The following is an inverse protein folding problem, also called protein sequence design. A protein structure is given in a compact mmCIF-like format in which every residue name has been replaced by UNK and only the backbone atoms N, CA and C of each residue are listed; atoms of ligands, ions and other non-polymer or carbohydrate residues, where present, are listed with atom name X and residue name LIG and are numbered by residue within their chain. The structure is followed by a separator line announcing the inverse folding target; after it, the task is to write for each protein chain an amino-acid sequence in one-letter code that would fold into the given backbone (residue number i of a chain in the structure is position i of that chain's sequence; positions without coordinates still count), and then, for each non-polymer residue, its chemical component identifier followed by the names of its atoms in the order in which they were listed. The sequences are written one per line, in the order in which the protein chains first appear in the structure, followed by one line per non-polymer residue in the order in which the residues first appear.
data_IF_150451747972
#
_entry.id   IF_150451747972
#
_cell.length_a   1.000
_cell.length_b   1.000
_cell.length_c   1.000
_cell.angle_alpha   90.00
_cell.angle_beta   90.00
_cell.angle_gamma   90.00
#
_symmetry.space_group_name_H-M   'P 1'
#
loop_
_entity.id
_entity.type
_entity.pdbx_description
1 polymer ?
#
# COMPACT_ATOMS: atom_id res chain seq x y z
N UNK A 1 9.73 -26.21 2.80
CA UNK A 1 8.74 -25.66 2.26
C UNK A 1 8.48 -24.20 2.41
N UNK A 2 8.53 -22.95 1.86
CA UNK A 2 8.58 -21.77 2.37
C UNK A 2 7.30 -21.27 2.47
N UNK A 3 6.98 -21.23 3.51
CA UNK A 3 5.81 -20.75 4.32
C UNK A 3 6.14 -19.15 4.29
N UNK A 4 4.93 -17.72 3.62
CA UNK A 4 5.12 -16.92 3.83
C UNK A 4 4.88 -15.83 5.11
N UNK A 5 5.47 -15.51 5.94
CA UNK A 5 5.31 -13.94 6.60
C UNK A 5 3.85 -13.55 6.44
N UNK A 6 2.98 -13.37 7.66
CA UNK A 6 2.00 -12.76 7.86
C UNK A 6 1.65 -11.49 6.95
N UNK A 7 3.02 -10.77 6.98
CA UNK A 7 3.35 -9.20 6.46
C UNK A 7 3.62 -9.53 5.12
N UNK A 8 4.40 -11.07 4.46
CA UNK A 8 4.24 -11.16 3.11
C UNK A 8 2.92 -11.35 2.20
N UNK A 9 2.02 -11.64 2.82
CA UNK A 9 0.55 -12.38 2.96
C UNK A 9 -0.17 -10.79 2.84
N UNK A 10 0.04 -9.91 3.62
CA UNK A 10 -0.64 -8.70 3.34
C UNK A 10 -0.07 -7.83 2.35
N UNK A 11 1.53 -7.43 2.33
CA UNK A 11 2.02 -7.19 1.09
C UNK A 11 1.13 -7.62 -0.01
N UNK A 12 0.71 -8.82 -0.55
CA UNK A 12 0.54 -9.51 -1.74
C UNK A 12 -1.05 -9.00 -1.47
N UNK A 13 -1.98 -8.82 -0.91
CA UNK A 13 -3.50 -8.46 -0.54
C UNK A 13 -3.29 -6.95 -0.80
N UNK A 14 -2.61 -6.37 0.12
CA UNK A 14 -2.29 -4.85 -0.47
C UNK A 14 -1.96 -4.28 -1.89
N UNK A 15 -1.19 -5.29 -2.87
CA UNK A 15 -1.02 -5.07 -4.35
C UNK A 15 -1.87 -5.71 -4.88
N UNK A 16 -2.82 -6.54 -4.98
CA UNK A 16 -4.12 -6.94 -5.70
C UNK A 16 -5.20 -6.17 -5.74
N UNK A 17 -5.43 -5.53 -4.53
CA UNK A 17 -5.87 -4.66 -3.69
C UNK A 17 -6.18 -3.68 -4.70
N UNK A 18 -4.88 -2.60 -4.56
CA UNK A 18 -4.35 -1.01 -5.24
C UNK A 18 -4.84 -1.39 -6.31
N UNK A 19 -3.93 -2.34 -7.33
CA UNK A 19 -3.82 -3.02 -8.80
C UNK A 19 -5.73 -2.79 -9.18
N UNK A 20 -7.02 -3.45 -8.14
CA UNK A 20 -8.39 -3.27 -8.80
C UNK A 20 -8.64 -1.79 -8.50
N UNK A 21 -8.16 -0.88 -7.56
CA UNK A 21 -8.39 0.86 -6.91
C UNK A 21 -8.22 1.41 -8.16
N UNK A 22 -7.36 0.97 -8.49
CA UNK A 22 -6.65 1.45 -10.09
C UNK A 22 -7.37 1.69 -11.26
N UNK A 23 -7.95 0.38 -11.56
CA UNK A 23 -8.67 0.02 -12.42
C UNK A 23 -9.98 0.92 -12.34
N UNK A 24 -10.60 0.63 -11.15
CA UNK A 24 -11.51 1.79 -10.75
C UNK A 24 -11.44 3.43 -10.68
N UNK A 25 -10.09 3.63 -10.64
CA UNK A 25 -10.11 5.17 -10.56
C UNK A 25 -9.86 5.64 -12.47
N UNK A 26 -8.87 4.85 -12.90
CA UNK A 26 -8.91 5.30 -14.46
C UNK A 26 -10.57 4.94 -15.02
N UNK A 27 -11.04 3.89 -14.97
CA UNK A 27 -12.33 4.23 -15.53
C UNK A 27 -14.04 4.99 -14.94
N UNK A 28 -13.20 5.42 -13.61
CA UNK A 28 -14.19 6.83 -13.41
C UNK A 28 -15.29 6.05 -12.12
N UNK A 29 -15.34 5.03 -12.25
CA UNK A 29 -16.10 4.14 -11.46
C UNK A 29 -15.82 4.71 -9.90
N UNK A 30 -16.53 4.12 -9.24
CA UNK A 30 -16.42 4.22 -7.08
C UNK A 30 -15.47 3.57 -7.45
N UNK A 31 -15.10 4.13 -6.01
CA UNK A 31 -13.97 2.91 -5.27
C UNK A 31 -14.85 2.32 -4.65
N UNK A 32 -13.86 0.99 -4.42
CA UNK A 32 -14.40 0.06 -3.10
C UNK A 32 -14.00 0.53 -1.82
N UNK A 33 -15.12 0.25 -0.71
CA UNK A 33 -14.62 0.71 0.56
C UNK A 33 -13.45 -0.04 1.05
N UNK A 34 -12.75 1.13 1.50
CA UNK A 34 -11.75 1.34 2.15
C UNK A 34 -10.85 -0.39 2.99
N UNK A 35 -10.04 -0.89 2.38
CA UNK A 35 -9.46 -1.82 3.33
C UNK A 35 -9.13 -1.59 4.83
N UNK A 36 -9.76 -1.90 5.77
CA UNK A 36 -9.88 -1.60 6.88
C UNK A 36 -8.24 -2.99 7.37
N UNK A 37 -8.15 -3.82 6.58
CA UNK A 37 -7.62 -4.46 7.03
C UNK A 37 -6.09 -4.29 6.68
N UNK A 38 -5.80 -3.86 6.01
CA UNK A 38 -4.90 -2.32 5.74
C UNK A 38 -3.87 -2.45 7.05
N UNK A 39 -4.41 -1.93 8.31
CA UNK A 39 -4.59 -1.36 9.46
C UNK A 39 -3.23 -2.96 10.37
N UNK A 40 -3.65 -3.86 9.54
CA UNK A 40 -2.86 -5.27 9.93
C UNK A 40 -1.08 -4.77 9.64
N UNK A 41 -0.81 -4.05 8.67
CA UNK A 41 0.94 -3.49 9.01
C UNK A 41 1.26 -3.53 9.71
N UNK A 42 0.86 -2.78 11.06
CA UNK A 42 1.24 -2.53 12.16
C UNK A 42 1.26 -3.84 13.26
N UNK A 43 0.50 -4.52 12.52
CA UNK A 43 0.67 -5.93 13.87
C UNK A 43 1.30 -6.98 13.16
N UNK A 44 0.90 -7.49 11.55
CA UNK A 44 1.41 -8.63 10.83
C UNK A 44 2.90 -9.07 11.10
N UNK A 45 3.32 -9.99 11.48
CA UNK A 45 4.79 -10.35 11.70
C UNK A 45 5.53 -10.62 10.92
N UNK A 46 6.42 -9.77 10.73
CA UNK A 46 7.52 -9.73 9.72
C UNK A 46 8.40 -10.82 9.23
N UNK A 47 8.85 -11.20 7.90
CA UNK A 47 9.48 -12.58 7.79
C UNK A 47 11.08 -12.34 9.15
N UNK A 48 11.26 -10.70 8.97
CA UNK A 48 12.43 -10.60 10.49
C UNK A 48 11.35 -9.73 11.28
N UNK A 49 11.19 -9.92 12.69
CA UNK A 49 10.91 -8.97 13.23
C UNK A 49 11.53 -8.15 14.29
N UNK A 50 12.26 -8.17 13.86
CA UNK A 50 13.94 -7.03 14.03
C UNK A 50 13.77 -5.88 13.43
N UNK A 51 13.43 -5.69 12.16
CA UNK A 51 13.19 -4.93 11.36
C UNK A 51 11.94 -3.88 11.53
N UNK A 52 11.10 -3.88 12.04
CA UNK A 52 9.75 -3.41 13.30
C UNK A 52 10.33 -2.40 13.91
N UNK A 53 10.72 -1.35 13.57
CA UNK A 53 10.91 -0.64 13.88
C UNK A 53 9.95 0.90 14.32
N UNK A 54 10.18 2.40 14.83
CA UNK A 54 9.82 3.51 14.83
C UNK A 54 9.69 4.31 13.05
N UNK A 55 10.60 3.87 12.58
CA UNK A 55 10.67 4.35 10.75
C UNK A 55 9.88 3.36 9.99
N UNK A 56 9.54 1.92 10.05
CA UNK A 56 8.73 1.22 9.35
C UNK A 56 7.11 1.46 9.99
N UNK A 57 7.20 1.83 11.64
CA UNK A 57 5.74 2.30 11.89
C UNK A 57 5.47 4.19 10.97
N UNK A 58 6.07 4.60 10.95
CA UNK A 58 6.10 6.03 10.17
C UNK A 58 6.14 6.06 8.80
N UNK A 59 6.44 4.53 8.32
CA UNK A 59 6.25 4.69 6.97
C UNK A 59 5.32 4.19 6.59
N UNK A 60 4.47 3.10 7.26
CA UNK A 60 3.33 2.33 7.52
C UNK A 60 1.99 3.36 7.30
N UNK A 61 2.25 4.17 8.48
CA UNK A 61 1.07 5.53 8.73
C UNK A 61 1.51 6.24 7.63
N UNK A 62 2.49 6.32 6.97
CA UNK A 62 2.09 7.39 5.62
C UNK A 62 1.41 7.14 4.36
N UNK A 63 1.73 5.43 4.30
CA UNK A 63 0.67 4.68 3.07
C UNK A 63 -0.26 4.79 3.65
N UNK A 64 -0.91 4.16 5.02
CA UNK A 64 -2.35 4.52 5.52
C UNK A 64 -3.10 5.51 5.79
N UNK A 65 -2.28 7.09 5.27
CA UNK A 65 -3.20 8.07 5.43
C UNK A 65 -3.32 8.70 4.12
N UNK A 66 -2.17 8.55 3.25
CA UNK A 66 -2.68 9.15 1.72
C UNK A 66 -3.50 7.45 1.42
N UNK A 67 -3.51 6.68 1.23
CA UNK A 67 -4.57 5.49 1.15
C UNK A 67 -5.77 6.30 1.67
N UNK A 68 -6.18 6.28 3.02
CA UNK A 68 -7.35 6.95 3.55
C UNK A 68 -7.93 7.73 2.49
N UNK A 69 -6.83 9.26 2.45
CA UNK A 69 -7.32 10.16 1.52
C UNK A 69 -7.86 9.99 0.45
N UNK A 70 -7.09 8.82 -0.40
CA UNK A 70 -7.70 8.85 -1.59
C UNK A 70 -9.30 8.00 -1.59
N UNK A 71 -9.55 7.57 -1.18
CA UNK A 71 -10.95 7.23 -0.47
C UNK A 71 -12.05 8.11 -0.04
N UNK A 72 -11.04 9.10 0.77
CA UNK A 72 -12.34 10.29 1.24
C UNK A 72 -12.47 11.87 0.72
N UNK A 73 -11.50 11.99 -0.39
CA UNK A 73 -11.29 12.93 -1.30
C UNK A 73 -12.46 12.74 -2.43
N UNK A 74 -12.86 13.90 -3.14
CA UNK A 74 -13.57 14.39 -4.20
C UNK A 74 -12.23 13.77 -5.37
N UNK A 75 -13.40 13.11 -6.56
CA UNK A 75 -12.83 12.58 -7.86
C UNK A 75 -11.27 13.13 -8.33
N UNK A 76 -11.41 14.67 -8.12
CA UNK A 76 -10.38 15.16 -9.42
C UNK A 76 -8.90 15.18 -8.00
N UNK A 77 -8.61 14.81 -6.82
CA UNK A 77 -7.86 14.39 -5.92
C UNK A 77 -7.18 13.16 -6.01
N UNK A 78 -8.24 12.12 -6.11
CA UNK A 78 -8.16 10.64 -5.82
C UNK A 78 -6.67 10.08 -6.75
N UNK A 79 -6.70 10.70 -7.66
CA UNK A 79 -5.44 10.48 -8.23
C UNK A 79 -3.92 10.73 -7.88
N UNK A 80 -4.13 12.10 -7.35
CA UNK A 80 -3.14 12.42 -6.34
C UNK A 80 -2.75 11.59 -5.18
N UNK A 81 -3.85 11.45 -4.38
CA UNK A 81 -3.51 10.71 -3.31
C UNK A 81 -3.49 9.19 -3.67
N UNK A 82 -3.68 8.41 -4.64
CA UNK A 82 -3.31 7.21 -4.44
C UNK A 82 -2.09 7.20 -5.34
N UNK A 83 -1.85 8.14 -6.10
CA UNK A 83 -0.33 7.48 -6.21
C UNK A 83 0.68 7.97 -5.07
N UNK A 84 0.24 9.09 -4.28
CA UNK A 84 1.19 9.19 -2.95
C UNK A 84 1.40 8.34 -1.87
N UNK A 85 0.40 7.43 -2.29
CA UNK A 85 -0.05 6.11 -1.65
C UNK A 85 1.41 4.78 -1.62
N UNK A 86 0.81 4.75 -3.34
CA UNK A 86 1.85 3.87 -4.40
C UNK A 86 3.54 4.29 -4.04
N UNK A 87 3.39 5.78 -3.60
CA UNK A 87 4.85 6.41 -4.01
C UNK A 87 5.26 5.90 -2.33
N UNK A 88 4.61 5.97 -1.30
CA UNK A 88 4.84 5.48 0.27
C UNK A 88 5.12 3.65 -0.24
N UNK A 89 4.31 3.37 -0.80
CA UNK A 89 5.18 1.66 -0.79
C UNK A 89 6.44 1.43 -1.54
N UNK A 90 6.54 2.70 -2.41
CA UNK A 90 8.10 2.53 -2.96
C UNK A 90 9.16 2.84 -2.27
N UNK A 91 9.08 3.79 -1.11
CA UNK A 91 9.59 4.21 -0.30
C UNK A 91 9.68 3.25 0.63
N UNK A 92 9.01 2.59 1.70
CA UNK A 92 8.86 1.63 2.30
C UNK A 92 9.85 0.53 1.61
N UNK A 93 9.90 -0.06 0.39
CA UNK A 93 10.62 -0.97 -0.47
C UNK A 93 11.97 -0.78 -0.23
N UNK A 94 11.94 0.46 -0.51
CA UNK A 94 13.55 0.83 -1.03
C UNK A 94 14.49 1.10 0.40
N UNK A 95 13.29 1.15 1.42
CA UNK A 95 14.28 1.30 2.53
C UNK A 95 14.52 0.51 3.31
N UNK A 96 13.58 -0.72 3.20
CA UNK A 96 13.39 -1.59 4.57
C UNK A 96 13.42 -2.89 3.19
N UNK A 97 12.69 -3.25 3.00
CA UNK A 97 12.56 -4.65 2.08
C UNK A 97 12.66 -4.48 0.64
N UNK A 98 13.93 -5.06 -0.31
CA UNK A 98 13.89 -5.09 -1.63
C UNK A 98 12.86 -6.20 -2.67
N UNK A 99 11.56 -5.88 -1.97
CA UNK A 99 10.51 -6.57 -2.86
C UNK A 99 10.18 -5.99 -4.33
N UNK A 100 9.12 -6.51 -4.73
CA UNK A 100 8.95 -5.56 -6.36
C UNK A 100 9.05 -4.38 -6.77
N UNK A 101 9.49 -3.41 -6.27
CA UNK A 101 9.65 -1.83 -6.65
C UNK A 101 9.57 -1.83 -8.25
N UNK A 102 9.97 -2.57 -9.23
CA UNK A 102 9.20 -2.22 -10.40
C UNK A 102 7.78 -2.67 -10.75
N UNK A 103 7.11 -3.49 -10.20
CA UNK A 103 6.02 -4.28 -10.08
C UNK A 103 5.05 -2.94 -9.47
N UNK A 104 5.43 -2.50 -8.28
CA UNK A 104 4.79 -1.30 -7.39
C UNK A 104 4.94 0.21 -8.37
N UNK A 105 5.58 0.21 -9.18
CA UNK A 105 5.49 1.66 -9.39
C UNK A 105 4.54 1.70 -11.34
N UNK A 106 4.23 0.83 -11.43
CA UNK A 106 3.36 0.15 -12.13
C UNK A 106 1.78 0.46 -11.63
N UNK A 107 1.75 0.62 -10.44
CA UNK A 107 0.46 1.02 -10.14
C UNK A 107 0.15 2.03 -10.13
N UNK A 108 1.07 3.29 -10.66
CA UNK A 108 0.84 4.51 -10.61
C UNK A 108 -0.08 5.15 -11.58
N UNK A 109 -0.89 5.78 -11.32
CA UNK A 109 -1.82 6.16 -12.80
C UNK A 109 -0.69 7.57 -13.32
N UNK A 110 -1.07 7.83 -14.51
CA UNK A 110 -0.41 9.00 -15.27
C UNK A 110 -1.29 9.48 -16.29
#
# INVERSE_FOLDING_TARGET
MYEPSEMALLMRQMYEYNKLVKQQIIAGDSLADYPEDFKKIHTAVLTNPEEKDAEYDSLANVFLTFQNKAFNTKKDSVVYYFNKSVNACVTCHTTRCTGPIPKIKRLKIQ
#
